data_IF_619672222755
#
_entry.id   IF_619672222755
#
_cell.length_a   1.000
_cell.length_b   1.000
_cell.length_c   1.000
_cell.angle_alpha   90.00
_cell.angle_beta   90.00
_cell.angle_gamma   90.00
#
_symmetry.space_group_name_H-M   'P 1'
#
loop_
_entity.id
_entity.type
_entity.pdbx_description
1 polymer ?
#
# COMPACT_ATOMS: atom_id res chain seq x y z
N UNK A 1 -13.48 25.64 -20.63
CA UNK A 1 -12.60 24.34 -21.10
C UNK A 1 -13.18 23.25 -19.89
N UNK A 2 -13.71 22.46 -20.34
CA UNK A 2 -14.07 20.94 -19.80
C UNK A 2 -13.07 20.54 -18.91
N UNK A 3 -13.67 20.74 -17.67
CA UNK A 3 -12.65 19.94 -16.65
C UNK A 3 -11.94 18.34 -16.87
N UNK A 4 -11.53 18.08 -17.08
CA UNK A 4 -10.90 16.57 -17.65
C UNK A 4 -11.49 15.45 -16.05
N UNK A 5 -11.85 14.38 -16.46
CA UNK A 5 -12.81 14.07 -15.37
C UNK A 5 -11.55 13.62 -14.08
N UNK A 6 -12.28 13.27 -12.82
CA UNK A 6 -11.31 12.98 -11.84
C UNK A 6 -10.86 11.35 -11.97
N UNK A 7 -11.87 10.41 -12.89
CA UNK A 7 -11.24 9.46 -13.32
C UNK A 7 -10.19 9.37 -14.23
N UNK A 8 -10.49 10.07 -15.49
CA UNK A 8 -9.58 10.78 -16.33
C UNK A 8 -8.31 11.02 -15.28
N UNK A 9 -7.66 11.38 -14.78
CA UNK A 9 -7.01 12.04 -13.99
C UNK A 9 -6.10 11.02 -13.21
N UNK A 10 -7.03 10.29 -12.59
CA UNK A 10 -6.45 9.18 -12.05
C UNK A 10 -5.62 8.09 -13.07
N UNK A 11 -6.53 7.19 -13.77
CA UNK A 11 -5.78 6.62 -15.01
C UNK A 11 -5.11 6.89 -15.57
N UNK A 12 -4.70 8.44 -15.98
CA UNK A 12 -3.59 9.03 -16.39
C UNK A 12 -1.95 8.55 -15.34
N UNK A 13 -2.57 8.79 -14.00
CA UNK A 13 -1.25 8.73 -12.91
C UNK A 13 -1.62 7.15 -12.45
N UNK A 14 -1.95 6.50 -12.71
CA UNK A 14 -2.23 5.19 -13.11
C UNK A 14 -1.23 4.22 -13.46
N UNK A 15 -1.97 4.64 -14.91
CA UNK A 15 -0.64 4.19 -16.31
C UNK A 15 0.66 4.76 -15.85
N UNK A 16 0.72 6.05 -15.07
CA UNK A 16 2.52 6.51 -15.03
C UNK A 16 2.83 5.73 -13.99
N UNK A 17 2.19 5.39 -12.78
CA UNK A 17 2.73 4.73 -11.65
C UNK A 17 3.08 3.15 -12.31
N UNK A 18 2.26 2.78 -12.96
CA UNK A 18 2.53 1.32 -13.66
C UNK A 18 3.89 0.82 -14.72
N UNK A 19 4.10 2.07 -15.64
CA UNK A 19 5.19 2.12 -15.74
C UNK A 19 6.93 1.95 -15.62
N UNK A 20 6.43 2.48 -14.37
CA UNK A 20 7.73 1.30 -13.16
C UNK A 20 7.29 0.63 -12.27
N UNK A 21 6.00 0.56 -12.24
CA UNK A 21 5.54 -1.18 -11.36
C UNK A 21 5.05 -2.06 -11.80
N UNK A 22 5.77 -3.41 -11.73
CA UNK A 22 5.51 -4.35 -12.77
C UNK A 22 5.28 -5.91 -11.33
N UNK A 23 4.62 -6.08 -11.38
CA UNK A 23 4.36 -7.64 -10.04
C UNK A 23 5.17 -8.85 -11.42
N UNK A 24 5.83 -9.45 -10.66
CA UNK A 24 6.26 -10.96 -11.63
C UNK A 24 5.62 -12.19 -10.47
N UNK A 25 6.09 -13.13 -10.76
CA UNK A 25 5.32 -14.65 -10.04
C UNK A 25 5.86 -14.45 -8.49
N UNK A 26 7.64 -13.91 -8.21
CA UNK A 26 7.87 -13.72 -7.22
C UNK A 26 7.24 -12.65 -6.17
N UNK A 27 7.01 -11.55 -6.96
CA UNK A 27 6.38 -10.48 -6.18
C UNK A 27 5.26 -9.87 -6.80
N UNK A 28 4.40 -10.65 -7.11
CA UNK A 28 3.13 -10.44 -7.52
C UNK A 28 3.07 -8.58 -7.10
N UNK A 29 2.18 -7.94 -7.44
CA UNK A 29 1.33 -6.75 -7.48
C UNK A 29 0.10 -6.41 -6.45
N UNK A 30 0.26 -5.55 -5.56
CA UNK A 30 -0.70 -5.87 -5.14
C UNK A 30 -1.17 -3.89 -5.26
N UNK A 31 -2.59 -4.22 -6.10
CA UNK A 31 -3.47 -3.43 -6.38
C UNK A 31 -4.27 -2.59 -5.62
N UNK A 32 -4.54 -1.70 -5.09
CA UNK A 32 -5.70 -1.03 -4.18
C UNK A 32 -6.58 0.20 -5.29
N UNK A 33 -7.38 -0.14 -5.24
CA UNK A 33 -8.98 0.79 -5.87
C UNK A 33 -10.20 0.75 -5.15
N UNK A 34 -10.21 2.52 -4.92
CA UNK A 34 -10.52 2.99 -3.54
C UNK A 34 -11.73 3.64 -4.94
N UNK A 35 -13.47 3.55 -3.85
CA UNK A 35 -14.35 4.34 -4.55
C UNK A 35 -14.78 5.19 -3.43
N UNK A 36 -16.11 5.49 -3.84
CA UNK A 36 -16.80 6.50 -2.66
C UNK A 36 -17.28 5.83 -1.64
N UNK A 37 -17.37 4.88 -1.77
CA UNK A 37 -17.63 3.86 -0.46
C UNK A 37 -16.90 2.43 -0.10
N UNK A 38 -16.44 1.98 -1.08
CA UNK A 38 -15.59 0.76 -1.29
C UNK A 38 -14.00 0.70 -1.31
N UNK A 39 -13.64 -0.38 -0.81
CA UNK A 39 -11.91 -0.38 -1.17
C UNK A 39 -11.82 -2.03 -1.39
N UNK A 40 -10.85 -2.16 -2.45
CA UNK A 40 -11.09 -3.48 -3.17
C UNK A 40 -9.34 -3.19 -3.38
N UNK A 41 -8.73 -4.61 -2.72
CA UNK A 41 -6.90 -5.01 -2.96
C UNK A 41 -7.16 -5.95 -3.82
N UNK A 42 -6.11 -6.23 -4.50
CA UNK A 42 -5.78 -7.74 -5.09
C UNK A 42 -4.41 -7.78 -5.86
N UNK A 43 -4.04 -8.91 -5.17
CA UNK A 43 -2.94 -9.30 -5.57
C UNK A 43 -2.86 -9.83 -7.11
N UNK A 44 -2.08 -9.42 -7.86
CA UNK A 44 -1.84 -10.03 -9.70
C UNK A 44 -0.95 -10.27 -9.80
N UNK A 45 -0.63 -11.49 -10.80
CA UNK A 45 0.66 -11.61 -11.16
C UNK A 45 0.68 -11.11 -12.79
N UNK A 46 1.29 -10.35 -13.07
CA UNK A 46 1.40 -9.22 -14.46
C UNK A 46 1.87 -10.08 -15.26
N UNK A 47 2.90 -10.71 -15.08
CA UNK A 47 3.44 -11.81 -15.99
C UNK A 47 2.28 -12.46 -17.15
N UNK A 48 1.31 -13.49 -16.70
CA UNK A 48 0.14 -14.27 -16.44
C UNK A 48 -1.05 -13.44 -16.54
N UNK A 49 -0.92 -12.52 -16.03
CA UNK A 49 -2.39 -12.18 -16.40
C UNK A 49 -3.70 -12.10 -15.33
N UNK A 50 -3.06 -12.95 -14.30
CA UNK A 50 -3.69 -13.86 -13.35
C UNK A 50 -4.06 -12.81 -11.88
N UNK A 51 -5.29 -13.03 -11.04
CA UNK A 51 -5.42 -12.37 -9.73
C UNK A 51 -5.06 -13.69 -9.03
N UNK A 52 -4.27 -13.84 -8.08
CA UNK A 52 -4.13 -14.79 -7.47
C UNK A 52 -4.76 -14.59 -5.97
N UNK A 53 -5.19 -13.54 -5.47
CA UNK A 53 -5.88 -13.52 -4.05
C UNK A 53 -6.72 -11.91 -4.59
N UNK A 54 -7.59 -11.67 -3.73
CA UNK A 54 -8.53 -10.61 -3.90
C UNK A 54 -9.26 -10.16 -2.20
N UNK A 55 -9.37 -8.99 -1.90
CA UNK A 55 -10.59 -9.17 -1.03
C UNK A 55 -10.36 -7.50 -1.41
N UNK A 56 -12.51 -7.11 -0.38
CA UNK A 56 -13.04 -6.13 -0.48
C UNK A 56 -14.32 -6.45 0.43
N UNK A 57 -14.62 -4.96 0.48
CA UNK A 57 -15.27 -4.26 1.74
C UNK A 57 -17.23 -4.96 1.09
N UNK A 58 -16.75 -5.77 -0.12
CA UNK A 58 -18.34 -6.31 0.01
C UNK A 58 -18.07 -7.85 0.00
N UNK A 59 -17.07 -8.52 0.13
CA UNK A 59 -16.76 -9.63 0.29
C UNK A 59 -17.68 -10.28 1.38
N UNK A 60 -18.30 -11.37 1.45
CA UNK A 60 -19.30 -11.71 2.20
C UNK A 60 -18.19 -12.30 3.88
N UNK A 61 -17.15 -12.44 3.83
CA UNK A 61 -16.04 -12.91 5.01
C UNK A 61 -15.72 -11.64 5.70
N UNK A 62 -15.74 -10.20 4.79
CA UNK A 62 -15.26 -9.09 4.89
C UNK A 62 -16.84 -8.02 5.41
N UNK A 63 -17.65 -8.13 4.75
CA UNK A 63 -18.99 -7.14 5.25
C UNK A 63 -19.06 -7.50 6.65
N UNK A 64 -19.53 -8.50 7.51
CA UNK A 64 -20.02 -8.60 8.47
C UNK A 64 -18.92 -7.97 9.94
N UNK A 65 -17.37 -8.08 9.04
CA UNK A 65 -16.53 -7.51 10.02
C UNK A 65 -16.06 -5.50 10.29
N UNK A 66 -17.16 -4.96 8.92
CA UNK A 66 -17.18 -3.94 8.45
C UNK A 66 -18.25 -2.74 8.97
N UNK A 67 -19.22 -3.74 9.71
CA UNK A 67 -20.56 -2.92 10.04
C UNK A 67 -20.18 -1.84 11.46
N UNK A 68 -20.81 -0.75 11.15
CA UNK A 68 -21.07 0.19 12.30
C UNK A 68 -18.83 0.82 12.26
N UNK A 69 -18.46 0.23 11.37
CA UNK A 69 -16.90 1.12 11.43
C UNK A 69 -16.82 1.97 10.03
N UNK A 70 -16.03 2.90 10.11
CA UNK A 70 -15.38 4.18 10.06
C UNK A 70 -15.18 3.88 9.12
N UNK A 71 -14.63 4.21 7.44
CA UNK A 71 -13.86 3.77 6.03
C UNK A 71 -12.62 3.86 6.01
N UNK A 72 -11.59 4.16 7.28
CA UNK A 72 -10.78 3.60 7.77
C UNK A 72 -10.42 2.48 8.27
N UNK A 73 -11.04 2.23 9.25
CA UNK A 73 -10.81 0.43 10.08
C UNK A 73 -11.67 -0.31 8.75
N UNK A 74 -12.41 -0.04 8.04
CA UNK A 74 -13.09 -1.17 6.90
C UNK A 74 -11.57 -1.34 5.99
N UNK A 75 -11.10 -0.11 5.98
CA UNK A 75 -9.55 -0.16 4.88
C UNK A 75 -8.26 -1.48 5.94
N UNK A 76 -8.72 -1.66 7.05
CA UNK A 76 -7.69 -1.80 7.85
C UNK A 76 -7.84 -3.53 7.84
N UNK A 77 -9.19 -3.88 8.29
CA UNK A 77 -10.05 -5.11 7.70
C UNK A 77 -9.84 -5.67 6.76
N UNK A 78 -9.98 -5.12 5.36
CA UNK A 78 -9.41 -5.42 4.16
C UNK A 78 -8.05 -5.76 3.90
N UNK A 79 -6.98 -4.64 4.31
CA UNK A 79 -5.62 -5.17 4.73
C UNK A 79 -4.96 -6.44 5.13
N UNK A 80 -5.79 -6.81 6.38
CA UNK A 80 -5.31 -7.82 7.36
C UNK A 80 -5.70 -9.14 6.07
N UNK A 81 -7.81 -9.00 5.96
CA UNK A 81 -7.77 -10.24 5.15
C UNK A 81 -6.93 -10.43 4.02
N UNK A 82 -6.44 -9.60 3.13
CA UNK A 82 -5.18 -9.68 2.03
C UNK A 82 -4.23 -10.38 2.46
N UNK A 83 -3.70 -10.00 3.39
CA UNK A 83 -2.59 -10.43 3.73
C UNK A 83 -2.67 -11.94 4.14
N UNK A 84 -3.66 -12.23 5.35
CA UNK A 84 -3.96 -13.66 5.29
C UNK A 84 -4.03 -14.34 4.33
N UNK A 85 -4.98 -14.11 3.35
CA UNK A 85 -5.08 -14.89 2.38
C UNK A 85 -3.98 -14.88 1.51
N UNK A 86 -3.13 -13.90 0.77
CA UNK A 86 -1.40 -13.50 0.46
C UNK A 86 -0.95 -15.34 0.79
N UNK A 87 -0.78 -15.19 2.26
CA UNK A 87 0.09 -16.35 3.37
C UNK A 87 -0.15 -17.04 2.79
N UNK A 88 -1.78 -17.67 2.91
CA UNK A 88 -2.03 -18.96 2.52
C UNK A 88 -1.82 -19.56 1.68
N UNK A 89 -1.96 -18.98 0.05
CA UNK A 89 -1.09 -18.76 -1.11
C UNK A 89 0.24 -18.87 -1.14
N UNK A 90 0.88 -18.67 0.08
CA UNK A 90 2.46 -18.75 -0.24
C UNK A 90 2.93 -17.64 -0.59
N UNK A 91 2.32 -16.25 -0.80
CA UNK A 91 2.81 -15.33 -1.17
C UNK A 91 3.48 -14.40 0.26
N UNK A 92 4.54 -14.49 0.60
CA UNK A 92 5.27 -12.95 1.64
C UNK A 92 5.44 -11.74 0.81
N UNK A 93 6.16 -11.67 0.18
CA UNK A 93 6.59 -10.45 -0.66
C UNK A 93 5.43 -9.86 -2.13
N UNK A 94 5.31 -8.58 -1.34
CA UNK A 94 4.32 -7.95 -3.12
C UNK A 94 5.18 -6.58 -3.24
N UNK A 95 4.67 -6.09 -4.40
CA UNK A 95 4.51 -4.59 -5.01
C UNK A 95 3.44 -3.84 -4.49
N UNK A 96 3.79 -2.68 -3.75
CA UNK A 96 2.35 -1.63 -3.59
C UNK A 96 2.05 -0.98 -4.92
N UNK A 97 0.70 -1.12 -5.21
CA UNK A 97 0.35 -0.35 -6.22
C UNK A 97 -0.57 0.56 -5.61
N UNK A 98 -0.82 1.70 -5.39
CA UNK A 98 -1.53 2.72 -4.99
C UNK A 98 -2.39 2.95 -5.88
N UNK A 99 -2.38 2.37 -7.06
CA UNK A 99 -4.14 2.96 -7.69
C UNK A 99 -4.21 4.39 -8.28
N UNK A 100 -3.34 4.87 -8.78
CA UNK A 100 -3.32 6.48 -8.84
C UNK A 100 -3.74 7.30 -7.58
N UNK A 101 -4.22 6.54 -6.48
CA UNK A 101 -4.35 7.63 -5.53
C UNK A 101 -3.33 8.23 -4.85
N UNK A 102 -3.55 8.64 -3.70
CA UNK A 102 -2.41 9.56 -2.67
C UNK A 102 -2.19 8.67 -1.79
N UNK A 103 -0.86 7.93 -1.46
CA UNK A 103 -0.54 7.12 -0.07
C UNK A 103 -1.17 8.55 1.46
N UNK A 104 -2.46 7.88 1.39
CA UNK A 104 -2.87 8.68 2.73
C UNK A 104 -4.25 7.71 3.34
N UNK A 105 -4.34 8.35 4.31
CA UNK A 105 -6.19 7.62 4.95
C UNK A 105 -6.25 6.62 4.77
N UNK A 106 -7.31 6.02 3.94
CA UNK A 106 -8.01 4.92 3.64
C UNK A 106 -6.51 3.94 3.06
N UNK A 107 -5.67 4.44 1.84
CA UNK A 107 -4.92 3.49 1.59
C UNK A 107 -3.45 3.39 2.16
N UNK A 108 -3.15 4.52 2.83
CA UNK A 108 -2.04 4.69 3.87
C UNK A 108 -2.51 3.08 5.24
N UNK A 109 -4.18 2.97 5.71
CA UNK A 109 -4.49 2.13 6.39
C UNK A 109 -4.32 0.64 6.00
N UNK A 110 -5.33 0.43 4.93
CA UNK A 110 -4.87 -0.55 4.03
C UNK A 110 -3.10 -1.07 4.03
N UNK A 111 -2.49 -0.03 3.69
CA UNK A 111 -1.23 -0.93 3.72
C UNK A 111 -0.43 -0.74 5.08
N UNK A 112 -0.56 -0.58 6.11
CA UNK A 112 -0.08 -0.48 7.86
C UNK A 112 -0.32 -1.95 8.18
N UNK A 113 -1.94 -2.05 7.65
CA UNK A 113 -2.57 -3.29 8.54
C UNK A 113 -2.26 -4.57 7.85
N UNK A 114 -1.63 -4.16 6.30
CA UNK A 114 -1.52 -5.57 5.54
C UNK A 114 0.23 -6.06 5.43
N UNK A 115 0.60 -4.97 6.59
CA UNK A 115 2.11 -4.91 6.98
C UNK A 115 2.33 -5.43 7.98
N UNK A 116 1.24 -5.47 9.69
CA UNK A 116 1.37 -5.65 10.47
C UNK A 116 0.62 -7.31 10.36
N UNK A 117 -0.27 -7.72 9.55
CA UNK A 117 -0.52 -9.08 8.59
C UNK A 117 0.73 -9.79 8.58
N UNK A 118 2.06 -9.37 8.45
CA UNK A 118 3.23 -9.89 8.00
C UNK A 118 3.11 -9.80 6.67
N UNK A 119 2.08 -8.87 5.74
CA UNK A 119 2.71 -8.94 4.27
C UNK A 119 3.67 -7.94 3.91
N UNK A 120 5.11 -8.52 3.33
CA UNK A 120 6.29 -7.28 3.19
C UNK A 120 6.13 -6.51 1.58
N UNK A 121 6.14 -5.41 1.74
CA UNK A 121 6.79 -4.90 0.26
C UNK A 121 7.14 -3.74 0.73
N UNK A 122 8.49 -3.75 0.42
CA UNK A 122 9.46 -2.17 0.91
C UNK A 122 8.52 -1.45 -0.43
N UNK A 123 8.68 0.11 -0.16
CA UNK A 123 8.66 1.06 -1.08
C UNK A 123 9.62 0.97 -1.88
N UNK A 124 10.32 0.24 -2.68
CA UNK A 124 10.96 0.17 -3.58
C UNK A 124 11.15 0.89 -4.91
N UNK A 125 10.94 2.79 -4.16
CA UNK A 125 11.28 3.23 -4.92
C UNK A 125 12.60 3.47 -4.25
N UNK A 126 13.89 3.79 -5.00
CA UNK A 126 14.78 4.19 -4.42
C UNK A 126 14.57 5.92 -4.35
N UNK A 127 14.02 6.33 -3.63
CA UNK A 127 13.87 7.71 -3.27
C UNK A 127 15.49 7.67 -3.67
N UNK A 128 16.13 8.58 -4.86
CA UNK A 128 17.09 9.45 -4.46
C UNK A 128 16.58 10.63 -3.74
N UNK A 129 18.13 10.65 -2.90
CA UNK A 129 17.49 11.59 -1.86
C UNK A 129 17.45 12.61 -2.54
N UNK A 130 16.22 13.49 -2.60
CA UNK A 130 16.01 14.69 -2.88
C UNK A 130 15.46 15.56 -1.48
N UNK A 131 16.25 14.97 -0.56
CA UNK A 131 16.65 15.59 0.74
C UNK A 131 17.67 16.73 1.16
N UNK A 132 18.89 16.80 0.06
CA UNK A 132 20.41 17.45 -0.02
C UNK A 132 19.73 19.28 0.12
N UNK A 133 18.44 19.40 1.04
CA UNK A 133 18.50 20.96 1.63
C UNK A 133 18.40 21.24 2.84
N UNK A 134 18.82 20.16 3.92
CA UNK A 134 19.44 20.91 5.28
C UNK A 134 20.88 20.21 5.33
N UNK A 135 21.72 20.45 4.75
CA UNK A 135 23.17 21.23 5.03
C UNK A 135 23.19 22.92 5.40
N UNK A 136 22.38 23.34 6.54
CA UNK A 136 22.25 25.01 6.71
C UNK A 136 21.69 24.79 8.36
N UNK A 137 21.42 23.94 9.33
CA UNK A 137 21.44 24.53 10.37
C UNK A 137 21.93 23.60 11.52
N UNK A 138 23.59 24.21 12.31
CA UNK A 138 23.93 23.49 13.20
C UNK A 138 22.99 23.38 14.39
N UNK A 139 22.93 21.29 14.89
CA UNK A 139 23.09 21.11 16.03
C UNK A 139 23.47 20.25 16.10
N UNK A 140 24.70 20.52 16.61
CA UNK A 140 25.65 19.84 17.68
C UNK A 140 25.16 19.23 18.92
N UNK A 141 24.93 17.98 18.43
CA UNK A 141 24.15 16.96 18.80
C UNK A 141 25.33 16.39 20.01
N UNK A 142 25.89 16.69 21.18
CA UNK A 142 26.63 16.31 21.84
C UNK A 142 26.56 15.10 22.58
N UNK A 143 27.51 13.87 21.83
CA UNK A 143 27.47 12.55 22.61
C UNK A 143 27.62 12.51 23.88
N UNK A 144 27.32 12.94 25.00
CA UNK A 144 27.84 12.51 26.39
C UNK A 144 28.07 11.23 26.88
N UNK A 145 29.30 10.88 27.11
CA UNK A 145 30.01 9.72 27.54
C UNK A 145 29.44 9.80 29.46
N UNK A 146 29.06 9.00 29.72
CA UNK A 146 29.11 8.07 31.51
C UNK A 146 28.23 7.21 31.42
N UNK A 147 28.32 5.90 31.92
CA UNK A 147 29.40 5.52 33.01
C UNK A 147 28.93 3.83 32.63
N UNK A 148 29.91 2.93 33.16
CA UNK A 148 29.86 1.52 33.68
C UNK A 148 28.99 0.74 33.74
N UNK A 149 29.09 -0.66 33.05
CA UNK A 149 28.47 -1.49 34.20
C UNK A 149 29.15 -2.77 33.20
N UNK A 150 29.99 -3.89 34.42
CA UNK A 150 30.85 -5.01 34.34
C UNK A 150 31.97 -4.96 34.31
#
# INVERSE_FOLDING_TARGET
MPRVSREQQRKRRHRRLRAKLAGTAARPRLNVYRSLEHIYAQVVNDEVGNTLVAASTIDPEVAPLIEGKTKTEAAQAVGRVVAERAKAVGISQVVFDRGGFQYHGRVKALADSAREAGLEFKARVQWADDNKTTRAVGVKMKIGKSLTSA
#
